data_IF_833940079834
#
_entry.id   IF_833940079834
#
_cell.length_a   1.000
_cell.length_b   1.000
_cell.length_c   1.000
_cell.angle_alpha   90.00
_cell.angle_beta   90.00
_cell.angle_gamma   90.00
#
_symmetry.space_group_name_H-M   'P 1'
#
loop_
_entity.id
_entity.type
_entity.pdbx_description
1 polymer ?
#
# COMPACT_ATOMS: atom_id res chain seq x y z
N UNK A 1 13.08 -18.13 86.52
CA UNK A 1 12.80 -17.03 85.61
C UNK A 1 12.42 -17.03 84.54
N UNK A 2 10.72 -17.55 84.60
CA UNK A 2 10.12 -16.54 83.96
C UNK A 2 10.04 -16.26 82.18
N UNK A 3 8.62 -16.70 81.44
CA UNK A 3 8.38 -16.53 80.35
C UNK A 3 8.46 -14.94 79.77
N UNK A 4 7.90 -14.50 78.63
CA UNK A 4 7.13 -14.69 77.32
C UNK A 4 8.12 -14.79 76.14
N UNK A 5 8.00 -15.33 74.97
CA UNK A 5 6.83 -15.47 74.41
C UNK A 5 6.61 -14.41 73.30
N UNK A 6 6.79 -13.80 71.84
CA UNK A 6 6.04 -13.03 71.21
C UNK A 6 5.97 -14.22 69.78
N UNK A 7 4.27 -14.72 69.69
CA UNK A 7 3.80 -15.08 68.52
C UNK A 7 3.78 -13.80 67.41
N UNK A 8 4.39 -13.78 66.32
CA UNK A 8 3.63 -13.28 65.26
C UNK A 8 2.54 -13.96 64.71
N UNK A 9 1.90 -13.13 63.91
CA UNK A 9 0.52 -13.56 63.19
C UNK A 9 0.33 -13.88 61.88
N UNK A 10 0.25 -14.98 61.83
CA UNK A 10 -0.51 -15.52 60.56
C UNK A 10 -1.64 -14.69 59.71
N UNK A 11 -1.72 -13.98 58.93
CA UNK A 11 -2.39 -12.92 57.67
C UNK A 11 -2.67 -13.60 56.89
N UNK A 12 -3.24 -14.34 56.50
CA UNK A 12 -4.31 -14.54 55.08
C UNK A 12 -3.86 -13.64 53.76
N UNK A 13 -4.06 -14.95 53.04
CA UNK A 13 -4.19 -14.97 51.66
C UNK A 13 -5.51 -13.79 51.30
N UNK A 14 -4.87 -13.17 50.17
CA UNK A 14 -5.65 -11.77 49.10
C UNK A 14 -5.57 -12.73 47.56
N UNK A 15 -6.11 -13.62 47.82
CA UNK A 15 -6.46 -13.92 46.03
C UNK A 15 -7.74 -12.46 45.66
N UNK A 16 -6.39 -11.58 44.94
CA UNK A 16 -7.15 -10.58 44.24
C UNK A 16 -8.20 -11.33 42.91
N UNK A 17 -9.11 -11.62 43.53
CA UNK A 17 -10.61 -11.84 42.37
C UNK A 17 -10.76 -10.77 41.34
N UNK A 18 -10.39 -10.28 40.04
CA UNK A 18 -10.83 -9.83 39.48
C UNK A 18 -12.48 -9.98 39.27
N UNK A 19 -13.19 -9.13 39.61
CA UNK A 19 -14.69 -8.93 39.19
C UNK A 19 -14.78 -8.57 37.73
N UNK A 20 -15.60 -9.46 36.84
CA UNK A 20 -15.89 -9.17 35.52
C UNK A 20 -16.78 -7.71 35.67
N UNK A 21 -16.14 -6.07 35.03
CA UNK A 21 -17.04 -5.10 34.89
C UNK A 21 -18.17 -5.61 34.11
N UNK A 22 -19.34 -5.59 34.51
CA UNK A 22 -20.48 -6.14 33.61
C UNK A 22 -20.48 -4.57 32.65
N UNK A 23 -20.48 -5.12 31.04
CA UNK A 23 -20.70 -3.69 30.31
C UNK A 23 -21.81 -3.55 30.48
N UNK A 24 -23.10 -2.58 30.96
CA UNK A 24 -24.54 -2.29 31.00
C UNK A 24 -24.45 -2.30 29.32
N UNK A 25 -25.25 -2.68 29.08
CA UNK A 25 -25.71 -2.67 27.27
C UNK A 25 -26.50 -1.27 27.21
N UNK A 26 -26.17 -0.77 26.11
CA UNK A 26 -26.99 0.77 25.69
C UNK A 26 -27.55 -0.03 24.95
N UNK A 27 -28.82 0.40 24.45
CA UNK A 27 -30.15 -0.66 23.80
C UNK A 27 -30.46 -0.08 22.38
N UNK A 28 -29.13 0.94 21.75
CA UNK A 28 -29.82 1.58 20.31
C UNK A 28 -28.79 0.76 19.30
N UNK A 29 -29.46 -0.05 18.71
CA UNK A 29 -29.45 -1.15 17.55
C UNK A 29 -28.42 -0.09 16.11
N UNK A 30 -27.69 1.15 16.61
CA UNK A 30 -26.75 1.02 15.43
C UNK A 30 -25.60 0.57 15.30
N UNK A 31 -25.30 -0.30 14.25
CA UNK A 31 -24.03 -0.21 14.51
C UNK A 31 -22.44 0.21 15.16
N UNK A 32 -22.14 -0.24 15.90
CA UNK A 32 -20.89 0.49 16.66
C UNK A 32 -20.05 0.28 15.55
N UNK A 33 -19.60 1.51 14.69
CA UNK A 33 -18.53 1.17 13.66
C UNK A 33 -17.05 1.50 15.03
N UNK A 34 -16.82 0.33 14.74
CA UNK A 34 -15.40 0.45 15.41
C UNK A 34 -14.32 1.64 15.10
N UNK A 35 -13.85 2.70 15.76
CA UNK A 35 -13.11 3.72 15.30
C UNK A 35 -12.41 3.37 14.40
N UNK A 36 -12.35 3.64 12.99
CA UNK A 36 -11.12 3.56 11.78
C UNK A 36 -10.16 3.84 12.85
N UNK A 37 -8.94 2.78 12.36
CA UNK A 37 -8.15 3.35 12.48
C UNK A 37 -7.17 4.99 11.71
N UNK A 38 -6.39 5.45 12.37
CA UNK A 38 -6.20 6.49 11.25
C UNK A 38 -5.02 6.22 11.40
N UNK A 39 -4.06 6.47 10.19
CA UNK A 39 -3.04 6.11 9.69
C UNK A 39 -2.45 7.56 9.03
N UNK A 40 -0.92 7.75 9.43
CA UNK A 40 0.02 9.07 8.40
C UNK A 40 0.33 8.40 7.58
N UNK A 41 -0.10 9.13 6.27
CA UNK A 41 0.32 9.26 4.82
C UNK A 41 1.11 10.41 4.86
N UNK A 42 2.36 10.06 3.97
CA UNK A 42 3.47 11.17 3.62
C UNK A 42 3.37 11.23 2.39
N UNK A 43 3.74 12.39 1.95
CA UNK A 43 3.86 12.58 0.47
C UNK A 43 4.77 13.83 0.19
N UNK A 44 5.66 13.81 -0.68
CA UNK A 44 6.48 14.64 -1.53
C UNK A 44 6.05 15.09 -2.73
N UNK A 45 5.73 15.82 -3.66
CA UNK A 45 5.57 16.21 -4.72
C UNK A 45 6.62 17.73 -5.03
N UNK A 46 6.35 17.80 -6.86
CA UNK A 46 6.99 19.09 -7.72
C UNK A 46 6.27 20.04 -7.56
N UNK A 47 6.59 20.83 -7.02
CA UNK A 47 5.81 22.50 -7.82
C UNK A 47 6.46 23.09 -8.70
N UNK A 48 5.01 23.67 -9.35
CA UNK A 48 5.39 24.61 -10.91
C UNK A 48 6.56 24.96 -10.46
N UNK A 49 7.33 25.83 -9.79
CA UNK A 49 8.36 26.62 -9.65
C UNK A 49 9.72 25.87 -8.95
N UNK A 50 9.40 24.21 -9.27
CA UNK A 50 10.73 23.32 -9.02
C UNK A 50 10.89 23.15 -7.81
N UNK A 51 10.00 23.51 -6.91
CA UNK A 51 9.82 23.25 -5.42
C UNK A 51 9.49 21.63 -4.85
N UNK A 52 10.62 21.80 -4.11
CA UNK A 52 9.66 20.17 -3.65
C UNK A 52 8.57 20.59 -2.07
N UNK A 53 7.13 20.31 -2.40
CA UNK A 53 6.27 20.27 -1.49
C UNK A 53 6.33 19.06 -0.22
N UNK A 54 6.51 19.25 0.61
CA UNK A 54 6.00 18.05 1.95
C UNK A 54 4.57 18.10 2.14
N UNK A 55 3.78 17.31 2.51
CA UNK A 55 2.98 16.76 3.08
C UNK A 55 2.39 15.85 3.92
N UNK A 56 1.90 15.93 5.37
CA UNK A 56 1.43 15.00 6.03
C UNK A 56 -0.30 14.64 6.27
N UNK A 57 -0.53 13.98 6.05
CA UNK A 57 -1.92 14.02 6.17
C UNK A 57 -2.58 12.39 7.07
N UNK A 58 -3.58 12.64 8.09
CA UNK A 58 -3.67 11.62 8.83
C UNK A 58 -5.03 11.38 8.48
N UNK A 59 -5.33 10.11 7.73
CA UNK A 59 -6.96 9.67 7.49
C UNK A 59 -7.18 8.30 7.70
N UNK A 60 -8.79 8.00 7.64
CA UNK A 60 -8.60 6.15 7.79
C UNK A 60 -7.75 5.59 6.99
N UNK A 61 -7.36 4.29 7.72
CA UNK A 61 -7.10 3.20 6.92
C UNK A 61 -7.72 2.95 6.46
N UNK A 62 -8.04 2.80 5.06
CA UNK A 62 -9.08 2.28 4.12
C UNK A 62 -8.41 2.14 2.71
N UNK A 63 -8.50 1.26 1.89
CA UNK A 63 -7.88 0.83 1.00
C UNK A 63 -7.57 1.88 -0.48
N UNK A 64 -8.69 2.83 -0.64
CA UNK A 64 -8.54 3.93 -1.22
C UNK A 64 -6.91 4.68 -1.39
N UNK A 65 -6.62 5.13 0.52
CA UNK A 65 -5.44 5.90 0.95
C UNK A 65 -4.66 5.30 0.85
N UNK A 66 -4.98 3.43 1.36
CA UNK A 66 -3.31 2.49 1.41
C UNK A 66 -3.12 2.33 0.17
N UNK A 67 -3.69 2.18 -0.93
CA UNK A 67 -3.60 2.09 -2.46
C UNK A 67 -2.25 3.31 -2.66
N UNK A 68 -2.65 4.01 -2.54
CA UNK A 68 -1.91 5.14 -3.02
C UNK A 68 -0.59 5.75 -2.42
N UNK A 69 -0.44 5.01 -1.24
CA UNK A 69 1.25 4.81 -0.79
C UNK A 69 2.09 3.75 -0.41
N UNK A 70 1.07 2.52 -0.74
CA UNK A 70 1.59 1.07 -0.31
C UNK A 70 2.04 0.30 -2.15
N UNK A 71 2.85 0.36 -2.75
CA UNK A 71 3.51 0.06 -3.86
C UNK A 71 4.26 -0.93 -3.72
N UNK A 72 5.43 -0.37 -3.03
CA UNK A 72 6.92 -0.71 -3.12
C UNK A 72 7.08 -0.46 -1.81
N UNK A 73 7.67 -1.98 -1.08
CA UNK A 73 8.53 -1.64 0.04
C UNK A 73 9.44 -1.16 0.15
N UNK A 74 10.10 -0.28 0.94
CA UNK A 74 11.79 0.22 1.58
C UNK A 74 12.73 -0.42 1.06
N UNK A 75 14.01 -0.37 0.06
CA UNK A 75 14.91 -1.05 -0.57
C UNK A 75 14.43 -1.23 -2.45
N UNK A 76 13.39 -1.18 -2.78
CA UNK A 76 12.67 -1.34 -4.10
C UNK A 76 13.70 -1.10 -4.78
N UNK A 77 14.48 -0.89 -5.52
CA UNK A 77 14.91 -0.38 -6.69
C UNK A 77 13.99 0.06 -7.61
N UNK A 78 14.17 1.35 -8.47
CA UNK A 78 13.76 1.90 -9.23
C UNK A 78 14.75 2.23 -10.35
N UNK A 79 14.62 1.94 -11.66
CA UNK A 79 15.83 2.17 -12.85
C UNK A 79 15.41 3.71 -13.04
N UNK A 80 16.54 4.62 -12.55
CA UNK A 80 16.63 5.80 -13.22
C UNK A 80 17.69 6.54 -14.23
N UNK A 81 17.62 7.47 -15.22
CA UNK A 81 18.92 7.70 -16.28
C UNK A 81 19.97 7.87 -15.00
N UNK A 82 20.35 7.71 -14.16
CA UNK A 82 21.63 7.47 -13.30
C UNK A 82 21.68 5.88 -12.70
N UNK A 83 21.01 5.59 -12.75
CA UNK A 83 21.31 4.28 -12.34
C UNK A 83 19.92 3.47 -11.73
N UNK A 84 20.25 2.69 -10.76
CA UNK A 84 19.05 1.89 -9.86
C UNK A 84 19.10 2.66 -8.45
N UNK A 85 18.01 3.43 -8.07
CA UNK A 85 18.02 4.29 -6.78
C UNK A 85 16.84 3.30 -6.17
N UNK A 86 17.22 3.40 -4.79
CA UNK A 86 16.11 2.63 -3.90
C UNK A 86 15.18 3.69 -3.74
N UNK A 87 13.95 3.12 -3.82
CA UNK A 87 12.41 3.67 -3.66
C UNK A 87 12.20 5.21 -2.64
N UNK A 88 13.39 4.92 -1.26
CA UNK A 88 13.15 5.43 -0.48
C UNK A 88 13.70 6.69 -0.58
N UNK A 89 14.82 6.88 -1.94
CA UNK A 89 15.82 7.76 -1.86
C UNK A 89 15.68 8.56 -3.17
N UNK A 90 14.36 8.28 -3.76
CA UNK A 90 13.53 8.82 -4.85
C UNK A 90 13.24 10.39 -4.14
N UNK A 91 13.34 11.68 -5.49
CA UNK A 91 13.03 12.76 -5.01
C UNK A 91 12.09 13.27 -5.87
N UNK A 92 11.02 13.74 -5.98
CA UNK A 92 10.12 14.35 -6.91
C UNK A 92 11.24 15.40 -7.98
N UNK A 93 11.22 15.44 -9.08
CA UNK A 93 12.31 15.80 -10.60
C UNK A 93 12.85 14.56 -10.64
N UNK A 94 13.55 13.12 -10.06
CA UNK A 94 14.30 12.56 -10.71
C UNK A 94 13.75 11.80 -11.37
N UNK A 95 14.51 11.69 -12.56
CA UNK A 95 14.16 10.35 -13.82
C UNK A 95 13.60 9.30 -14.05
N UNK A 96 12.93 8.81 -13.69
CA UNK A 96 12.81 7.15 -13.87
C UNK A 96 12.74 6.90 -15.17
N UNK A 97 12.90 5.99 -15.46
CA UNK A 97 12.58 4.99 -16.80
C UNK A 97 11.31 4.11 -16.97
N UNK A 98 10.61 4.37 -18.10
CA UNK A 98 9.23 4.50 -18.16
C UNK A 98 9.15 3.61 -19.55
N UNK A 99 7.80 2.96 -19.59
CA UNK A 99 7.39 2.11 -21.41
C UNK A 99 7.87 3.28 -22.18
N UNK A 100 7.83 4.81 -21.83
CA UNK A 100 7.64 5.35 -22.90
C UNK A 100 9.10 6.71 -23.15
N UNK A 101 10.10 6.30 -22.04
CA UNK A 101 11.00 7.15 -22.14
C UNK A 101 11.06 7.86 -21.13
N UNK A 102 12.45 8.53 -20.73
CA UNK A 102 12.84 8.73 -19.10
C UNK A 102 11.41 9.60 -18.87
N UNK A 103 11.01 10.38 -17.68
CA UNK A 103 9.84 10.89 -17.17
C UNK A 103 10.29 11.22 -15.60
N UNK A 104 10.21 12.41 -15.22
CA UNK A 104 10.35 12.68 -13.77
C UNK A 104 9.10 12.72 -12.93
N UNK A 105 9.99 11.71 -12.06
CA UNK A 105 9.05 11.60 -10.29
C UNK A 105 8.18 13.31 -10.26
N UNK A 106 7.21 13.26 -10.29
CA UNK A 106 6.10 13.91 -10.10
C UNK A 106 5.06 14.39 -8.31
N UNK A 107 5.59 13.02 -8.35
CA UNK A 107 4.99 13.08 -6.78
C UNK A 107 5.40 11.57 -6.25
N UNK A 108 5.96 11.16 -4.92
CA UNK A 108 6.37 10.25 -3.77
C UNK A 108 5.40 9.95 -2.73
N UNK A 109 4.68 9.16 -2.13
CA UNK A 109 3.81 8.99 -1.08
C UNK A 109 4.09 7.46 -0.56
N UNK A 110 4.64 7.87 0.65
CA UNK A 110 4.83 7.04 1.77
C UNK A 110 3.65 6.96 2.96
N UNK A 111 3.64 5.19 3.64
CA UNK A 111 2.83 5.30 4.77
C UNK A 111 3.74 3.61 5.70
N UNK A 112 3.79 3.79 6.73
CA UNK A 112 4.35 3.12 7.28
C UNK A 112 3.04 1.79 7.52
N UNK A 113 3.52 0.53 7.02
CA UNK A 113 2.83 -0.92 7.42
C UNK A 113 3.37 -1.58 8.95
N UNK A 114 2.58 -1.51 10.12
CA UNK A 114 2.67 -2.44 11.07
C UNK A 114 2.21 -3.92 10.98
N UNK A 115 2.62 -4.96 11.15
CA UNK A 115 2.09 -5.79 11.31
C UNK A 115 1.52 -6.25 12.52
N UNK A 116 0.39 -7.05 12.28
CA UNK A 116 -0.55 -7.15 13.59
C UNK A 116 -1.26 -6.19 14.25
N UNK A 117 -1.20 -5.18 13.88
CA UNK A 117 -2.44 -4.05 14.14
C UNK A 117 -3.32 -4.31 12.79
N UNK A 118 -4.82 -5.21 13.78
CA UNK A 118 -5.47 -5.24 12.92
C UNK A 118 -6.60 -3.89 12.76
N UNK A 119 -7.08 -3.42 11.74
CA UNK A 119 -8.20 -2.49 11.40
C UNK A 119 -9.28 -2.85 10.65
N UNK A 120 -10.64 -2.84 10.98
CA UNK A 120 -11.48 -3.58 10.48
C UNK A 120 -11.80 -2.06 9.05
N UNK A 121 -11.55 -2.68 7.97
CA UNK A 121 -11.85 -1.39 6.60
C UNK A 121 -10.39 -1.52 6.26
N UNK A 122 -9.47 -1.75 6.86
CA UNK A 122 -7.99 -1.89 5.99
C UNK A 122 -7.71 -2.93 5.12
N UNK A 123 -7.05 -2.50 3.70
CA UNK A 123 -6.83 -3.30 2.94
C UNK A 123 -5.58 -3.77 3.26
N UNK A 124 -4.60 -3.10 4.03
CA UNK A 124 -3.17 -3.31 3.46
C UNK A 124 -2.83 -4.09 5.36
N UNK A 125 -3.59 -5.69 5.27
CA UNK A 125 -3.29 -6.35 6.46
C UNK A 125 -1.93 -7.36 5.82
N UNK A 126 -1.07 -7.45 5.14
CA UNK A 126 -0.11 -8.37 4.51
C UNK A 126 0.48 -7.33 3.20
N UNK A 127 1.85 -8.59 2.98
CA UNK A 127 2.63 -7.55 2.21
C UNK A 127 2.91 -8.90 0.78
N UNK A 128 3.03 -8.97 -0.31
CA UNK A 128 3.37 -10.03 -1.50
C UNK A 128 4.96 -10.06 -1.70
N UNK A 129 5.39 -10.97 -1.73
CA UNK A 129 7.31 -10.99 -1.73
C UNK A 129 6.74 -11.79 -2.99
N UNK A 130 7.73 -11.10 -4.06
CA UNK A 130 8.21 -12.21 -5.19
C UNK A 130 9.03 -12.30 -4.90
N UNK A 131 9.37 -13.94 -5.12
CA UNK A 131 11.18 -14.41 -5.58
C UNK A 131 11.19 -14.08 -6.29
N UNK A 132 12.98 -14.02 -6.25
CA UNK A 132 13.55 -13.89 -7.34
C UNK A 132 13.42 -14.86 -9.01
N UNK A 133 13.45 -14.66 -9.93
CA UNK A 133 13.50 -15.79 -10.70
C UNK A 133 11.59 -16.25 -11.15
N UNK A 134 10.88 -15.42 -9.84
CA UNK A 134 9.22 -15.97 -10.26
C UNK A 134 8.94 -15.50 -11.81
N UNK A 135 8.99 -14.70 -12.47
CA UNK A 135 8.66 -14.71 -14.19
C UNK A 135 10.03 -14.78 -15.09
N UNK A 136 10.64 -15.62 -14.45
CA UNK A 136 11.60 -16.19 -15.18
C UNK A 136 12.93 -15.73 -15.31
N UNK A 137 14.30 -15.55 -15.88
CA UNK A 137 15.25 -15.08 -15.33
C UNK A 137 15.41 -13.84 -15.21
N UNK A 138 15.76 -13.05 -13.94
CA UNK A 138 16.15 -11.96 -13.66
C UNK A 138 14.86 -11.21 -13.17
N UNK A 139 13.62 -11.89 -12.97
CA UNK A 139 12.43 -11.33 -13.19
C UNK A 139 11.70 -11.61 -11.73
N UNK A 140 12.18 -11.26 -10.49
CA UNK A 140 13.06 -9.82 -10.55
C UNK A 140 14.27 -10.67 -9.77
N UNK A 141 15.46 -10.06 -10.13
CA UNK A 141 16.87 -10.75 -9.74
C UNK A 141 17.28 -10.57 -8.30
N UNK A 142 16.26 -9.98 -7.53
CA UNK A 142 16.53 -10.52 -6.22
C UNK A 142 14.78 -10.13 -5.92
N UNK A 143 14.44 -10.60 -4.71
CA UNK A 143 12.97 -10.67 -3.55
C UNK A 143 12.41 -9.63 -4.22
N UNK A 144 11.40 -8.74 -4.82
CA UNK A 144 10.99 -7.73 -4.69
C UNK A 144 9.65 -7.78 -3.47
N UNK A 145 9.84 -6.98 -2.79
CA UNK A 145 8.03 -6.73 -1.54
C UNK A 145 7.40 -5.29 -2.15
N UNK A 146 6.39 -6.17 -2.07
CA UNK A 146 5.13 -5.20 -3.06
C UNK A 146 4.19 -5.24 -2.05
N UNK A 147 3.18 -4.07 -1.47
CA UNK A 147 1.83 -4.38 -1.05
C UNK A 147 0.81 -3.98 -1.91
N UNK A 148 -0.22 -3.65 -1.10
CA UNK A 148 -1.68 -3.71 -1.88
C UNK A 148 -2.16 -2.46 -2.91
N UNK A 149 -1.27 -1.52 -2.75
CA UNK A 149 -0.73 -0.47 -4.57
C UNK A 149 -0.46 -0.81 -5.26
N UNK A 150 0.35 -2.05 -5.36
CA UNK A 150 1.54 -2.80 -6.63
C UNK A 150 0.54 -2.99 -7.47
N UNK A 151 0.37 -3.34 -8.79
CA UNK A 151 0.08 -3.72 -10.06
C UNK A 151 1.24 -4.36 -10.84
N UNK A 152 1.14 -4.87 -11.98
CA UNK A 152 1.98 -5.26 -12.58
C UNK A 152 1.52 -5.52 -14.19
N UNK A 153 2.37 -5.33 -15.43
CA UNK A 153 2.15 -5.60 -16.68
C UNK A 153 1.56 -6.78 -16.58
N UNK A 154 0.15 -7.24 -17.11
CA UNK A 154 0.59 -8.95 -18.05
C UNK A 154 -0.14 -8.84 -19.12
N UNK A 155 0.73 -9.43 -20.08
CA UNK A 155 0.28 -9.29 -21.52
C UNK A 155 -0.36 -10.72 -22.11
N UNK A 156 -1.07 -10.67 -22.88
CA UNK A 156 -1.48 -11.87 -23.39
C UNK A 156 -2.75 -11.89 -24.52
N UNK A 157 -1.91 -12.67 -25.73
CA UNK A 157 -2.51 -12.08 -27.05
C UNK A 157 -4.14 -12.29 -26.98
N UNK A 158 -5.10 -12.93 -25.85
CA UNK A 158 -6.42 -13.34 -25.96
C UNK A 158 -7.08 -11.62 -25.62
N UNK A 159 -6.09 -11.18 -24.97
CA UNK A 159 -6.56 -9.58 -24.64
C UNK A 159 -7.26 -8.55 -25.56
N UNK A 160 -6.49 -8.78 -27.28
CA UNK A 160 -6.18 -8.29 -27.64
C UNK A 160 -7.65 -8.27 -28.90
N UNK A 161 -8.20 -9.46 -28.92
CA UNK A 161 -9.22 -10.15 -29.49
C UNK A 161 -10.67 -8.89 -28.74
N UNK A 162 -10.56 -9.09 -27.16
CA UNK A 162 -11.72 -8.73 -26.38
C UNK A 162 -11.51 -7.23 -25.99
N UNK A 163 -10.49 -6.83 -25.82
CA UNK A 163 -10.50 -5.44 -25.63
C UNK A 163 -9.65 -4.14 -26.06
N UNK A 164 -9.18 -5.05 -27.50
CA UNK A 164 -8.46 -4.25 -28.60
C UNK A 164 -7.30 -4.12 -27.66
N UNK A 165 -6.41 -4.34 -26.53
CA UNK A 165 -5.14 -4.40 -26.16
C UNK A 165 -4.93 -5.39 -25.31
N UNK A 166 -3.17 -5.88 -25.46
CA UNK A 166 -2.65 -7.04 -25.23
C UNK A 166 -1.93 -6.91 -23.74
N UNK A 167 -2.16 -5.65 -23.03
CA UNK A 167 -1.55 -5.84 -21.84
C UNK A 167 -2.45 -5.04 -21.18
N UNK A 168 -2.65 -5.25 -19.92
CA UNK A 168 -3.48 -4.62 -18.44
C UNK A 168 -2.57 -4.63 -17.50
N UNK A 169 -3.19 -3.86 -16.04
CA UNK A 169 -2.38 -3.91 -15.10
C UNK A 169 -3.35 -4.78 -14.20
N UNK A 170 -2.04 -5.59 -13.25
CA UNK A 170 -3.34 -6.18 -12.17
C UNK A 170 -2.41 -6.57 -10.87
N UNK A 171 -3.24 -6.36 -9.77
CA UNK A 171 -2.89 -6.51 -8.48
C UNK A 171 -1.67 -7.87 -8.47
N UNK A 172 -0.41 -7.47 -8.09
CA UNK A 172 0.49 -8.13 -7.33
C UNK A 172 0.07 -9.25 -6.43
N UNK A 173 -0.91 -8.76 -5.57
CA UNK A 173 -1.45 -9.79 -5.11
C UNK A 173 -2.34 -10.64 -5.48
N UNK A 174 -2.93 -10.30 -6.56
CA UNK A 174 -3.68 -11.29 -6.98
C UNK A 174 -3.40 -12.83 -7.61
N UNK A 175 -1.87 -12.56 -7.52
CA UNK A 175 -0.98 -13.82 -7.62
C UNK A 175 -0.48 -14.46 -6.91
N UNK A 176 -0.71 -14.16 -5.51
CA UNK A 176 -0.82 -15.15 -4.49
C UNK A 176 -0.55 -16.36 -5.05
N UNK A 177 0.37 -17.45 -5.20
CA UNK A 177 0.62 -18.87 -5.23
C UNK A 177 0.79 -20.15 -3.91
N UNK A 178 1.63 -18.89 -2.87
CA UNK A 178 2.59 -20.04 -2.24
C UNK A 178 4.11 -20.54 -2.33
N UNK A 179 4.35 -20.50 -3.86
CA UNK A 179 5.09 -20.79 -3.87
C UNK A 179 6.11 -19.56 -4.66
N UNK A 180 5.95 -18.85 -5.97
CA UNK A 180 6.42 -17.49 -6.40
C UNK A 180 6.38 -16.41 -5.74
N UNK A 181 4.65 -16.17 -5.54
CA UNK A 181 4.02 -15.06 -5.39
C UNK A 181 3.79 -15.48 -3.65
N UNK A 182 4.31 -14.70 -2.63
CA UNK A 182 4.42 -15.04 -1.50
C UNK A 182 3.18 -14.05 -0.34
N UNK A 183 2.31 -14.36 0.21
CA UNK A 183 1.92 -13.75 1.22
C UNK A 183 2.85 -13.32 2.06
N UNK A 184 2.98 -12.33 2.84
CA UNK A 184 3.87 -12.51 3.92
C UNK A 184 3.48 -11.73 4.99
N UNK A 185 3.71 -11.83 6.34
CA UNK A 185 3.58 -11.01 7.31
C UNK A 185 5.30 -10.99 7.87
N UNK A 186 6.04 -9.61 7.37
CA UNK A 186 7.20 -9.08 8.19
C UNK A 186 7.28 -9.03 9.56
N UNK A 187 8.61 -9.18 9.95
CA UNK A 187 8.94 -9.25 11.79
C UNK A 187 8.66 -7.94 12.51
N UNK A 188 8.70 -6.81 11.48
CA UNK A 188 8.78 -5.29 11.86
C UNK A 188 7.99 -4.15 11.28
N UNK A 189 8.13 -3.04 11.44
CA UNK A 189 7.17 -2.14 10.56
C UNK A 189 8.08 -2.14 9.45
N UNK A 190 6.77 -2.08 8.06
CA UNK A 190 8.01 -1.60 6.83
C UNK A 190 7.52 -0.79 6.42
N UNK A 191 8.16 0.44 5.83
CA UNK A 191 7.94 1.53 5.16
C UNK A 191 7.37 1.24 3.71
N UNK A 192 6.63 1.57 3.28
CA UNK A 192 5.75 1.47 1.70
C UNK A 192 5.73 2.86 1.56
N UNK A 193 5.93 2.72 0.04
CA UNK A 193 6.19 4.23 -1.20
C UNK A 193 5.13 3.26 -2.50
N UNK A 194 4.84 4.76 -3.23
CA UNK A 194 4.49 4.63 -4.76
C UNK A 194 4.87 5.90 -5.11
N UNK A 195 4.63 6.08 -6.51
CA UNK A 195 5.59 7.23 -7.58
C UNK A 195 4.47 7.35 -8.56
N UNK A 196 3.87 8.66 -8.46
CA UNK A 196 3.03 9.48 -9.85
C UNK A 196 4.47 10.31 -10.47
N UNK A 197 4.07 10.24 -12.14
CA UNK A 197 4.45 11.04 -13.32
C UNK A 197 3.30 12.17 -13.50
N UNK A 198 3.47 12.80 -14.59
CA UNK A 198 3.02 13.64 -14.96
C UNK A 198 1.79 13.12 -15.56
N UNK A 199 2.16 12.06 -16.64
CA UNK A 199 1.41 11.51 -17.40
C UNK A 199 1.56 9.80 -16.44
N UNK A 200 -0.12 8.78 -16.16
CA UNK A 200 0.36 7.58 -15.75
C UNK A 200 1.22 6.65 -16.95
N UNK A 201 2.21 5.75 -16.31
CA UNK A 201 3.13 5.16 -17.19
C UNK A 201 3.52 3.97 -16.19
N UNK A 202 4.46 3.31 -16.45
CA UNK A 202 4.78 1.84 -16.13
C UNK A 202 6.38 2.04 -15.95
N UNK A 203 7.02 1.80 -15.33
CA UNK A 203 8.03 1.75 -14.57
C UNK A 203 8.75 0.36 -14.73
N UNK A 204 9.99 0.15 -14.79
CA UNK A 204 11.23 -1.02 -14.31
C UNK A 204 11.30 -1.34 -12.62
N UNK A 205 10.71 -2.69 -12.23
CA UNK A 205 11.10 -2.87 -10.44
C UNK A 205 11.78 -4.38 -10.59
N UNK A 206 13.24 -4.21 -10.38
CA UNK A 206 13.23 -5.73 -10.29
C UNK A 206 13.33 -6.29 -11.84
N UNK A 207 13.20 -6.17 -13.06
CA UNK A 207 12.65 -6.23 -14.03
C UNK A 207 11.08 -6.87 -14.19
N UNK A 208 10.54 -6.15 -13.65
CA UNK A 208 9.30 -6.57 -13.71
C UNK A 208 8.56 -4.90 -14.35
N UNK A 209 7.66 -4.93 -14.86
CA UNK A 209 6.77 -3.57 -15.45
C UNK A 209 5.56 -3.62 -14.69
N UNK A 210 5.89 -2.22 -13.68
CA UNK A 210 5.27 -2.02 -12.88
C UNK A 210 4.25 -0.67 -12.67
N UNK A 211 3.26 -0.87 -12.06
CA UNK A 211 2.23 0.99 -12.24
C UNK A 211 2.76 2.18 -11.51
N UNK A 212 2.77 3.24 -12.26
CA UNK A 212 3.30 4.30 -11.20
C UNK A 212 1.98 4.75 -10.84
N UNK A 213 1.86 5.59 -9.88
CA UNK A 213 0.35 5.69 -9.44
C UNK A 213 -0.49 6.81 -9.97
N UNK A 214 -1.97 6.06 -9.79
CA UNK A 214 -2.95 7.01 -10.16
C UNK A 214 -4.21 6.60 -9.88
N UNK A 215 -5.36 7.22 -9.34
CA UNK A 215 -5.94 7.29 -8.87
C UNK A 215 -7.34 6.49 -9.23
N UNK A 216 -7.41 6.21 -10.61
CA UNK A 216 -8.51 5.58 -11.28
C UNK A 216 -9.68 6.47 -11.42
N UNK A 217 -10.71 6.02 -12.48
CA UNK A 217 -11.54 6.78 -12.79
C UNK A 217 -12.59 7.01 -11.35
N UNK A 218 -13.20 7.97 -11.35
CA UNK A 218 -14.13 7.89 -10.70
C UNK A 218 -13.97 7.74 -8.71
N UNK A 219 -12.76 7.88 -8.85
CA UNK A 219 -12.34 8.14 -7.18
C UNK A 219 -13.18 9.13 -6.60
N UNK A 220 -13.62 10.12 -6.72
CA UNK A 220 -14.46 10.94 -6.09
C UNK A 220 -15.59 10.30 -5.37
N UNK A 221 -16.14 9.76 -6.42
CA UNK A 221 -17.23 9.29 -5.75
C UNK A 221 -16.85 7.86 -4.80
N UNK A 222 -16.16 7.04 -4.88
CA UNK A 222 -15.20 6.36 -3.76
C UNK A 222 -14.95 7.40 -2.58
N UNK A 223 -14.38 7.77 -2.50
CA UNK A 223 -13.90 8.79 -1.41
C UNK A 223 -14.92 9.43 -0.48
N UNK A 224 -16.33 9.72 -0.98
CA UNK A 224 -17.46 10.22 -0.47
C UNK A 224 -16.76 11.70 0.58
N UNK A 225 -16.98 11.73 1.52
CA UNK A 225 -16.52 12.44 2.45
C UNK A 225 -14.68 12.68 2.67
N UNK A 226 -14.46 11.88 2.44
CA UNK A 226 -12.67 12.09 2.38
C UNK A 226 -12.22 12.49 1.23
N UNK A 227 -12.83 12.93 -0.08
CA UNK A 227 -12.04 13.69 -1.35
C UNK A 227 -11.42 14.60 -0.66
N UNK A 228 -11.99 15.83 -0.19
CA UNK A 228 -10.98 16.84 0.31
C UNK A 228 -9.73 16.58 1.21
N UNK A 229 -9.99 15.70 1.86
CA UNK A 229 -8.68 14.59 2.73
C UNK A 229 -7.66 14.50 1.90
N UNK A 230 -7.95 13.04 1.04
CA UNK A 230 -7.31 12.61 -0.05
C UNK A 230 -6.77 13.58 -0.93
N UNK A 231 -7.29 14.81 -1.76
CA UNK A 231 -6.58 15.57 -2.71
C UNK A 231 -5.97 16.31 -1.83
N UNK A 232 -5.55 16.27 -0.36
CA UNK A 232 -4.41 16.86 0.34
C UNK A 232 -3.02 16.01 -0.03
N UNK A 233 -3.08 14.96 -0.39
CA UNK A 233 -2.07 13.81 -0.59
C UNK A 233 -0.89 14.53 -1.82
N UNK A 234 -1.80 15.20 -3.03
CA UNK A 234 -1.15 15.62 -3.86
C UNK A 234 -1.04 16.89 -4.21
N UNK A 235 -0.59 17.56 -3.98
CA UNK A 235 -0.22 18.76 -4.17
C UNK A 235 0.40 19.04 -5.19
N UNK A 236 0.82 18.36 -6.19
CA UNK A 236 1.15 18.87 -7.50
C UNK A 236 -0.12 18.66 -8.78
N UNK A 237 -1.19 18.61 -8.57
CA UNK A 237 -2.33 18.61 -9.09
C UNK A 237 -3.56 20.12 -8.45
N UNK A 238 -4.30 20.30 -8.90
CA UNK A 238 -5.84 21.08 -8.38
C UNK A 238 -7.08 20.24 -8.53
N UNK A 239 -6.69 19.02 -9.20
CA UNK A 239 -8.04 17.96 -9.12
C UNK A 239 -7.48 17.13 -9.51
N UNK A 240 -8.55 16.01 -9.37
CA UNK A 240 -7.98 14.06 -9.98
C UNK A 240 -8.33 14.11 -11.20
N UNK A 241 -8.54 14.82 -12.33
CA UNK A 241 -8.82 15.11 -13.55
C UNK A 241 -7.11 15.17 -14.30
N UNK A 242 -6.50 16.23 -13.19
CA UNK A 242 -4.86 16.26 -13.94
C UNK A 242 -3.98 15.52 -13.95
N UNK A 243 -4.63 13.99 -13.19
CA UNK A 243 -3.52 12.83 -13.65
C UNK A 243 -4.19 11.91 -14.67
N UNK A 244 -4.77 12.77 -15.79
CA UNK A 244 -5.24 12.32 -16.92
C UNK A 244 -5.82 10.68 -17.25
N UNK A 245 -5.39 10.06 -17.98
CA UNK A 245 -5.89 8.76 -18.31
C UNK A 245 -4.55 8.13 -17.89
N UNK A 246 -5.41 6.48 -17.51
CA UNK A 246 -4.60 5.22 -17.67
C UNK A 246 -3.96 5.18 -18.75
N UNK A 247 -2.92 5.15 -19.03
CA UNK A 247 -2.04 4.27 -19.87
C UNK A 247 -2.40 2.88 -20.58
N UNK A 248 -2.76 1.95 -19.47
CA UNK A 248 -3.29 0.90 -19.55
C UNK A 248 -4.52 0.04 -18.68
N UNK A 249 -5.46 -0.56 -19.12
CA UNK A 249 -6.67 -0.96 -18.35
C UNK A 249 -5.78 -1.47 -17.39
N UNK A 250 -6.55 -1.42 -15.90
CA UNK A 250 -6.55 -2.38 -14.55
C UNK A 250 -7.67 -3.33 -14.81
N UNK A 251 -7.82 -5.02 -14.41
CA UNK A 251 -8.30 -5.96 -14.33
C UNK A 251 -7.88 -6.84 -13.15
N UNK A 252 -8.28 -7.76 -12.86
CA UNK A 252 -7.47 -8.84 -11.99
C UNK A 252 -7.35 -10.36 -12.61
N UNK A 253 -7.25 -11.18 -11.57
CA UNK A 253 -6.49 -12.16 -12.09
C UNK A 253 -7.83 -13.04 -12.50
N UNK A 254 -8.79 -13.02 -12.14
CA UNK A 254 -10.08 -14.29 -12.22
C UNK A 254 -10.60 -13.51 -13.67
N UNK A 255 -10.43 -12.12 -13.81
CA UNK A 255 -11.18 -12.27 -15.38
C UNK A 255 -10.13 -12.77 -16.23
N UNK A 256 -9.01 -12.52 -15.94
CA UNK A 256 -7.68 -13.22 -16.86
C UNK A 256 -7.79 -14.25 -17.09
N UNK A 257 -8.36 -15.50 -16.04
CA UNK A 257 -8.18 -16.83 -16.04
C UNK A 257 -9.30 -17.53 -17.09
N UNK A 258 -10.51 -16.57 -16.84
CA UNK A 258 -11.69 -16.76 -17.37
C UNK A 258 -11.62 -16.15 -18.96
N UNK A 259 -10.48 -15.69 -19.47
CA UNK A 259 -10.51 -15.39 -20.71
C UNK A 259 -8.95 -16.33 -21.24
N UNK A 260 -8.64 -16.67 -20.59
CA UNK A 260 -7.55 -18.06 -20.95
C UNK A 260 -8.45 -19.32 -20.80
N UNK A 261 -9.26 -19.59 -20.42
CA UNK A 261 -10.12 -20.85 -20.04
C UNK A 261 -11.03 -20.87 -21.48
N UNK A 262 -11.45 -20.12 -22.08
CA UNK A 262 -12.46 -19.56 -23.36
C UNK A 262 -11.10 -19.75 -24.70
#
# INVERSE_FOLDING_TARGET
MTHPAHARPDQSDSVSLRVPRDQFAQSDGRPRHAPSLMRRYEAAALGPDLTIRQVSVTAPAIPVFEEATSAFARGTLVRTVGGPVAIEDLLPGDYVETDRGSEPVVWIGSTSYVPGVECEGSGLTRLTRVVADAMGPSRPATDLVTGPGARMVVESQRLRTLIGQSRVLVSVADFADGDRFLEIHPAGAVELYHIALRRHATIRVGGIEMETYHPGTGIRRQLGDYAERFARLFPHVDGFEDFGDLSLPRSSRSVLDSIEMR
#
